data_IF_626540885454
#
_entry.id   IF_626540885454
#
_cell.length_a   1.000
_cell.length_b   1.000
_cell.length_c   1.000
_cell.angle_alpha   90.00
_cell.angle_beta   90.00
_cell.angle_gamma   90.00
#
_symmetry.space_group_name_H-M   'P 1'
#
loop_
_entity.id
_entity.type
_entity.pdbx_description
1 polymer ?
#
# COMPACT_ATOMS: atom_id res chain seq x y z
N UNK A 1 0.83 17.21 -22.52
CA UNK A 1 -0.59 17.21 -22.25
C UNK A 1 -0.59 15.86 -21.49
N UNK A 2 -0.31 14.62 -21.40
CA UNK A 2 -0.80 13.26 -21.00
C UNK A 2 0.01 12.98 -19.62
N UNK A 3 0.49 13.81 -19.37
CA UNK A 3 1.38 13.89 -17.43
C UNK A 3 0.53 13.85 -16.07
N UNK A 4 0.06 15.20 -16.81
CA UNK A 4 -0.89 15.49 -15.39
C UNK A 4 -2.05 14.92 -15.33
N UNK A 5 -2.41 14.00 -16.21
CA UNK A 5 -3.52 12.71 -16.12
C UNK A 5 -2.86 11.92 -15.51
N UNK A 6 -1.92 11.26 -15.70
CA UNK A 6 -1.34 10.15 -15.27
C UNK A 6 -1.41 10.37 -13.85
N UNK A 7 -0.50 11.87 -13.26
CA UNK A 7 0.01 12.30 -12.05
C UNK A 7 -1.76 12.38 -11.51
N UNK A 8 -2.69 12.79 -11.35
CA UNK A 8 -3.45 13.00 -11.19
C UNK A 8 -4.61 11.19 -10.42
N UNK A 9 -4.02 10.37 -11.87
CA UNK A 9 -3.98 8.65 -11.09
C UNK A 9 -3.54 8.38 -10.52
N UNK A 10 -2.15 8.80 -10.25
CA UNK A 10 -1.11 8.06 -8.85
C UNK A 10 -1.69 8.51 -8.08
N UNK A 11 -1.53 10.16 -7.37
CA UNK A 11 -2.08 10.77 -6.04
C UNK A 11 -3.71 9.86 -5.94
N UNK A 12 -4.31 10.12 -6.73
CA UNK A 12 -5.34 8.91 -6.67
C UNK A 12 -5.69 7.43 -5.98
N UNK A 13 -4.25 6.66 -6.65
CA UNK A 13 -4.36 5.34 -6.17
C UNK A 13 -3.35 5.52 -5.05
N UNK A 14 -2.74 6.26 -4.95
CA UNK A 14 -1.67 6.60 -3.06
C UNK A 14 -2.69 6.52 -2.55
N UNK A 15 -3.49 7.60 -2.20
CA UNK A 15 -4.52 7.78 -1.33
C UNK A 15 -5.57 7.04 -1.19
N UNK A 16 -5.55 5.81 -2.24
CA UNK A 16 -6.41 4.55 -1.80
C UNK A 16 -5.98 3.60 -1.12
N UNK A 17 -4.65 3.02 -1.48
CA UNK A 17 -3.90 2.49 -0.73
C UNK A 17 -3.60 2.78 0.72
N UNK A 18 -3.20 4.00 0.80
CA UNK A 18 -3.38 4.73 2.10
C UNK A 18 -4.46 4.36 3.03
N UNK A 19 -5.44 4.45 2.29
CA UNK A 19 -6.54 4.37 2.97
C UNK A 19 -7.32 3.38 3.56
N UNK A 20 -7.04 2.66 2.33
CA UNK A 20 -7.41 0.80 2.59
C UNK A 20 -6.42 0.44 3.79
N UNK A 21 -5.18 0.59 3.38
CA UNK A 21 -4.09 0.07 4.68
C UNK A 21 -4.18 0.12 6.37
N UNK A 22 -4.52 1.89 5.95
CA UNK A 22 -5.31 2.62 7.76
C UNK A 22 -6.48 1.89 8.10
N UNK A 23 -7.32 1.42 7.03
CA UNK A 23 -8.61 0.88 7.73
C UNK A 23 -8.19 -0.49 8.38
N UNK A 24 -7.29 -1.28 7.61
CA UNK A 24 -7.51 -3.00 7.76
C UNK A 24 -7.10 -2.62 9.17
N UNK A 25 -7.57 -3.54 10.32
CA UNK A 25 -6.58 -4.21 11.41
C UNK A 25 -5.84 -5.54 11.29
N UNK A 26 -4.71 -5.21 11.93
CA UNK A 26 -3.56 -5.90 11.85
C UNK A 26 -4.68 -7.18 12.37
N UNK A 27 -5.47 -7.49 13.61
CA UNK A 27 -5.68 -8.71 14.19
C UNK A 27 -6.58 -9.15 12.87
N UNK A 28 -7.28 -8.96 11.65
CA UNK A 28 -8.29 -9.14 11.20
C UNK A 28 -7.48 -9.92 9.92
N UNK A 29 -6.14 -10.03 9.62
CA UNK A 29 -4.94 -10.32 9.02
C UNK A 29 -4.42 -11.38 9.75
N UNK A 30 -4.87 -11.66 10.96
CA UNK A 30 -4.08 -12.89 11.86
C UNK A 30 -2.53 -11.64 12.74
N UNK A 31 -2.75 -10.77 12.49
CA UNK A 31 -1.06 -9.64 13.42
C UNK A 31 -1.43 -9.48 14.74
N UNK A 32 -1.00 -9.62 15.67
CA UNK A 32 -0.59 -9.28 16.65
C UNK A 32 -0.93 -7.04 16.89
N UNK A 33 -2.12 -6.81 17.83
CA UNK A 33 -1.77 -5.41 17.65
C UNK A 33 -0.80 -4.87 18.32
N UNK A 34 0.65 -5.37 18.60
CA UNK A 34 2.05 -4.90 19.37
C UNK A 34 1.70 -3.92 20.33
N UNK A 35 2.64 -3.49 20.81
CA UNK A 35 2.59 -2.43 21.79
C UNK A 35 2.76 -0.88 21.01
N UNK A 36 1.88 0.20 21.31
CA UNK A 36 1.82 1.83 20.82
C UNK A 36 1.99 1.87 19.45
N UNK A 37 1.16 1.81 18.96
CA UNK A 37 1.05 1.84 17.32
C UNK A 37 1.18 3.45 17.02
N UNK A 38 1.32 4.28 15.86
CA UNK A 38 1.51 5.32 15.37
C UNK A 38 0.35 5.31 14.15
N UNK A 39 0.20 3.90 13.30
CA UNK A 39 -0.54 4.09 12.75
C UNK A 39 -2.02 3.83 13.17
N UNK A 40 -2.97 3.88 12.88
CA UNK A 40 -4.53 2.96 13.38
C UNK A 40 -4.64 1.53 12.98
N UNK A 41 -4.34 1.36 11.77
CA UNK A 41 -4.63 0.39 11.25
C UNK A 41 -3.01 -0.61 10.68
N UNK A 42 -2.78 -1.26 9.59
CA UNK A 42 -1.59 -2.16 9.09
C UNK A 42 -0.27 -0.66 8.67
N UNK A 43 0.54 -1.19 8.91
CA UNK A 43 1.83 -0.60 8.58
C UNK A 43 2.19 -0.98 7.54
N UNK A 44 3.39 0.28 6.39
CA UNK A 44 3.38 -0.52 5.41
C UNK A 44 4.74 -1.78 5.31
N UNK A 45 5.11 -1.86 6.07
CA UNK A 45 5.93 -3.34 6.17
C UNK A 45 5.25 -4.64 6.50
N UNK A 46 3.77 -4.59 7.53
CA UNK A 46 2.99 -5.26 7.19
C UNK A 46 2.47 -5.84 6.26
N UNK A 47 2.06 -4.91 5.11
CA UNK A 47 1.07 -5.04 3.55
C UNK A 47 2.20 -5.55 2.87
N UNK A 48 3.51 -5.25 3.02
CA UNK A 48 4.29 -6.01 2.02
C UNK A 48 4.69 -7.38 2.14
N UNK A 49 4.89 -7.51 3.71
CA UNK A 49 4.94 -9.10 3.63
C UNK A 49 3.94 -9.95 3.22
N UNK A 50 2.27 -9.54 3.85
CA UNK A 50 1.21 -10.15 3.50
C UNK A 50 0.97 -10.22 2.11
N UNK A 51 1.40 -8.94 1.24
CA UNK A 51 1.32 -9.56 -0.32
C UNK A 51 3.03 -9.84 -1.17
N UNK A 52 3.64 -10.58 0.08
CA UNK A 52 4.76 -10.90 -0.56
C UNK A 52 5.85 -9.82 -1.49
N UNK A 53 5.46 -8.85 -1.65
CA UNK A 53 6.20 -7.74 -2.14
C UNK A 53 7.39 -7.18 -1.13
N UNK A 54 8.32 -6.60 -1.71
CA UNK A 54 9.42 -5.76 -1.54
C UNK A 54 8.80 -4.47 -0.57
N UNK A 55 9.25 -3.80 0.69
CA UNK A 55 8.40 -2.72 1.47
C UNK A 55 9.04 -1.54 1.07
N UNK A 56 9.60 -1.35 0.02
CA UNK A 56 10.52 0.38 -0.95
C UNK A 56 9.52 -0.07 -2.12
N UNK A 57 9.23 -0.99 -2.54
CA UNK A 57 8.15 -0.75 -3.94
C UNK A 57 6.58 -0.18 -3.19
N UNK A 58 5.98 -1.11 -2.19
CA UNK A 58 5.00 -0.47 -1.82
C UNK A 58 4.92 0.75 -1.25
N UNK A 59 6.11 1.11 -0.01
CA UNK A 59 6.04 2.17 0.25
C UNK A 59 6.40 3.53 -0.85
N UNK A 60 6.69 3.26 -2.25
CA UNK A 60 6.81 4.05 -3.25
C UNK A 60 5.88 4.31 -3.94
N UNK A 61 4.77 2.75 -4.34
CA UNK A 61 3.41 2.96 -4.84
C UNK A 61 2.98 4.05 -3.84
N UNK A 62 2.39 3.75 -2.75
CA UNK A 62 1.70 4.15 -1.73
C UNK A 62 2.09 6.21 -1.66
N UNK A 63 3.10 6.04 -1.82
CA UNK A 63 3.83 8.22 -2.07
C UNK A 63 3.65 8.18 -3.56
N UNK A 64 2.98 7.70 -4.59
CA UNK A 64 2.35 7.84 -5.87
C UNK A 64 3.70 8.36 -6.87
N UNK A 65 4.42 8.01 -6.04
CA UNK A 65 5.66 7.80 -7.16
C UNK A 65 5.82 7.50 -8.52
N UNK A 66 6.79 8.23 -9.23
CA UNK A 66 6.48 7.82 -11.10
C UNK A 66 7.41 6.28 -10.93
N UNK A 67 7.06 5.08 -10.39
CA UNK A 67 7.80 4.00 -10.70
C UNK A 67 7.33 3.06 -11.67
N UNK A 68 7.92 1.75 -12.29
CA UNK A 68 6.52 1.13 -12.84
C UNK A 68 6.71 -0.13 -12.00
N UNK A 69 5.64 -0.70 -11.64
CA UNK A 69 5.70 -2.16 -11.19
C UNK A 69 4.98 -3.28 -12.22
N UNK A 70 5.33 -4.18 -12.17
CA UNK A 70 4.58 -5.48 -12.77
C UNK A 70 2.90 -5.49 -12.57
N UNK A 71 2.49 -6.12 -13.29
CA UNK A 71 1.36 -6.57 -13.27
C UNK A 71 0.85 -7.37 -11.56
N UNK A 72 1.90 -8.93 -11.97
CA UNK A 72 2.14 -9.54 -10.64
C UNK A 72 2.24 -8.98 -9.28
N UNK A 73 2.66 -7.59 -9.18
CA UNK A 73 2.73 -6.69 -8.27
C UNK A 73 1.67 -6.38 -7.44
N UNK A 74 1.13 -6.21 -8.48
CA UNK A 74 -0.49 -5.11 -8.61
C UNK A 74 -1.27 -5.97 -8.24
N UNK A 75 -1.18 -7.32 -8.72
CA UNK A 75 -2.32 -8.58 -8.85
C UNK A 75 -2.31 -8.79 -6.97
N UNK A 76 -0.68 -8.95 -6.37
CA UNK A 76 -0.58 -9.40 -4.95
C UNK A 76 -1.14 -8.21 -3.94
N UNK A 77 -0.93 -6.90 -4.49
CA UNK A 77 -1.54 -5.95 -3.46
C UNK A 77 -2.34 -5.86 -3.31
N UNK A 78 -3.56 -6.22 -4.38
CA UNK A 78 -4.93 -5.86 -5.06
C UNK A 78 -5.79 -6.95 -3.15
N UNK A 79 -5.29 -8.28 -3.65
CA UNK A 79 -5.56 -9.26 -2.75
C UNK A 79 -5.55 -9.24 -1.32
N UNK A 80 -4.40 -7.68 -1.06
CA UNK A 80 -3.95 -7.44 0.63
C UNK A 80 -4.32 -6.59 1.25
N UNK A 81 -4.93 -5.47 0.11
CA UNK A 81 -5.42 -4.36 0.75
C UNK A 81 -6.91 -4.04 -0.03
#
# INVERSE_FOLDING_TARGET
>A
MLDHRLDRTRTGLADFLRRRRESLSPLDVGLPLGKRRRTPGLRREEVAALAGVGLTWYTWLEQGRGINVSSAFLDNISETV
#
